data_IF_029751433124
#
_entry.id   IF_029751433124
#
_cell.length_a   1.000
_cell.length_b   1.000
_cell.length_c   1.000
_cell.angle_alpha   90.00
_cell.angle_beta   90.00
_cell.angle_gamma   90.00
#
_symmetry.space_group_name_H-M   'P 1'
#
loop_
_entity.id
_entity.type
_entity.pdbx_description
1 polymer ?
#
# COMPACT_ATOMS: atom_id res chain seq x y z
N UNK A 1 7.16 -7.30 -17.27
CA UNK A 1 6.29 -7.34 -15.81
C UNK A 1 5.45 -8.47 -16.39
N UNK A 2 4.60 -9.13 -15.75
CA UNK A 2 3.80 -10.18 -15.38
C UNK A 2 3.32 -9.85 -13.62
N UNK A 3 2.48 -9.33 -13.38
CA UNK A 3 1.18 -9.71 -12.67
C UNK A 3 0.64 -10.90 -12.65
N UNK A 4 0.84 -12.06 -11.94
CA UNK A 4 0.27 -13.34 -11.64
C UNK A 4 -1.11 -13.52 -12.08
N UNK A 5 -2.00 -12.76 -11.14
CA UNK A 5 -3.42 -12.69 -10.73
C UNK A 5 -3.94 -11.12 -11.23
N UNK A 6 -4.91 -10.42 -11.75
CA UNK A 6 -4.95 -9.75 -11.30
C UNK A 6 -6.84 -9.36 -11.68
N UNK A 7 -7.25 -9.37 -10.44
CA UNK A 7 -8.80 -9.33 -10.40
C UNK A 7 -9.65 -8.08 -9.88
N UNK A 8 -10.33 -7.46 -10.85
CA UNK A 8 -11.42 -6.56 -10.60
C UNK A 8 -12.41 -6.42 -10.57
N UNK A 9 -12.80 -6.45 -9.00
CA UNK A 9 -14.02 -6.40 -8.56
C UNK A 9 -14.93 -4.46 -8.45
N UNK A 10 -16.06 -5.13 -8.03
CA UNK A 10 -16.83 -4.00 -7.65
C UNK A 10 -16.59 -2.89 -6.75
N UNK A 11 -16.08 -3.70 -5.23
CA UNK A 11 -15.32 -2.61 -4.71
C UNK A 11 -14.15 -2.65 -4.26
N UNK A 12 -13.29 -3.38 -5.41
CA UNK A 12 -11.51 -3.64 -4.91
C UNK A 12 -11.08 -4.31 -5.85
N UNK A 13 -9.39 -3.60 -6.59
CA UNK A 13 -8.31 -5.08 -6.90
C UNK A 13 -8.01 -5.73 -6.28
N UNK A 14 -7.72 -6.71 -6.06
CA UNK A 14 -7.10 -8.29 -5.68
C UNK A 14 -6.20 -8.07 -6.80
N UNK A 15 -4.61 -8.54 -6.54
CA UNK A 15 -3.28 -9.00 -7.57
C UNK A 15 -2.52 -9.84 -6.89
N UNK A 16 -1.65 -10.35 -7.65
CA UNK A 16 -0.91 -11.53 -7.14
C UNK A 16 0.21 -11.32 -7.87
N UNK A 17 1.71 -10.48 -7.19
CA UNK A 17 2.94 -10.24 -7.74
C UNK A 17 3.78 -11.71 -7.50
N UNK A 18 4.52 -12.15 -8.67
CA UNK A 18 5.38 -13.19 -8.31
C UNK A 18 7.01 -12.51 -8.44
N UNK A 19 7.15 -11.01 -7.94
CA UNK A 19 8.20 -10.11 -7.70
C UNK A 19 8.88 -10.41 -6.62
N UNK A 20 10.21 -10.76 -6.28
CA UNK A 20 10.67 -10.54 -5.09
C UNK A 20 11.36 -9.70 -5.20
N UNK A 21 11.32 -9.04 -4.35
CA UNK A 21 11.73 -7.87 -3.65
C UNK A 21 13.56 -8.40 -2.81
N UNK A 22 13.50 -9.18 -2.69
CA UNK A 22 14.75 -9.91 -1.84
C UNK A 22 15.74 -10.01 -3.28
N UNK A 23 15.08 -10.50 -4.53
CA UNK A 23 15.54 -10.52 -5.85
C UNK A 23 16.43 -9.42 -6.70
N UNK A 24 15.34 -8.31 -6.54
CA UNK A 24 15.54 -7.01 -7.11
C UNK A 24 16.61 -5.57 -6.43
N UNK A 25 17.86 -5.74 -6.90
CA UNK A 25 18.51 -5.36 -5.62
C UNK A 25 18.40 -3.74 -5.55
N UNK A 26 17.45 -3.06 -6.44
CA UNK A 26 16.82 -1.58 -6.84
C UNK A 26 15.14 -1.48 -6.69
N UNK A 27 14.46 -2.68 -6.31
CA UNK A 27 13.61 -3.05 -6.04
C UNK A 27 12.57 -2.57 -7.49
N UNK A 28 13.13 -2.45 -8.52
CA UNK A 28 12.21 -1.97 -9.73
C UNK A 28 11.44 -2.58 -10.13
N UNK A 29 11.41 -3.71 -10.33
CA UNK A 29 10.24 -4.47 -10.90
C UNK A 29 9.02 -4.17 -9.93
N UNK A 30 9.33 -4.70 -9.14
CA UNK A 30 8.66 -4.46 -7.55
C UNK A 30 7.31 -2.73 -7.67
N UNK A 31 8.46 -2.13 -7.56
CA UNK A 31 7.94 -0.78 -7.88
C UNK A 31 7.26 -0.44 -9.72
N UNK A 32 7.84 -1.16 -10.49
CA UNK A 32 7.05 -1.11 -11.68
C UNK A 32 5.53 -1.35 -11.75
N UNK A 33 5.28 -2.87 -10.86
CA UNK A 33 4.02 -3.86 -10.52
C UNK A 33 3.15 -2.89 -9.76
N UNK A 34 3.77 -2.38 -8.14
CA UNK A 34 2.78 -1.57 -7.69
C UNK A 34 2.11 -0.36 -8.35
N UNK A 35 3.17 0.21 -9.55
CA UNK A 35 3.01 1.59 -9.96
C UNK A 35 1.67 1.50 -10.86
N UNK A 36 1.95 -0.08 -11.78
CA UNK A 36 0.72 -0.62 -12.82
C UNK A 36 -0.75 -0.69 -12.07
N UNK A 37 -0.78 -1.26 -10.45
CA UNK A 37 -1.73 -1.43 -10.04
C UNK A 37 -2.44 -0.14 -9.17
N UNK A 38 -1.56 0.74 -9.02
CA UNK A 38 -2.27 2.19 -8.36
C UNK A 38 -2.86 2.88 -9.82
N UNK A 39 -1.79 2.98 -10.83
CA UNK A 39 -2.82 3.40 -11.79
C UNK A 39 -4.14 2.90 -12.11
N UNK A 40 -4.07 1.80 -12.27
CA UNK A 40 -4.98 0.76 -12.91
C UNK A 40 -6.65 0.71 -11.06
N UNK A 41 -5.92 1.02 -10.20
CA UNK A 41 -7.01 1.33 -9.00
C UNK A 41 -7.56 2.91 -9.08
N UNK A 42 -6.81 3.66 -9.32
CA UNK A 42 -7.04 5.14 -9.44
C UNK A 42 -8.06 5.70 -10.73
N UNK A 43 -7.52 4.69 -12.14
CA UNK A 43 -8.28 4.88 -13.06
C UNK A 43 -9.78 4.40 -12.85
N UNK A 44 -9.99 3.33 -12.23
CA UNK A 44 -10.45 2.25 -12.20
C UNK A 44 -12.01 2.82 -11.15
N UNK A 45 -11.53 3.48 -10.16
CA UNK A 45 -12.46 3.78 -9.14
C UNK A 45 -12.71 5.61 -8.84
N UNK A 46 -11.70 6.14 -10.06
CA UNK A 46 -11.91 7.42 -9.79
C UNK A 46 -13.13 8.42 -9.62
N UNK A 47 -14.80 8.00 -10.44
CA UNK A 47 -15.71 8.28 -9.66
C UNK A 47 -16.30 8.07 -8.26
N UNK A 48 -16.11 6.93 -8.09
CA UNK A 48 -16.72 6.56 -6.42
C UNK A 48 -15.33 7.40 -5.95
N UNK A 49 -14.45 7.33 -5.50
CA UNK A 49 -13.18 7.99 -5.33
C UNK A 49 -13.18 10.01 -4.61
N UNK A 50 -14.16 10.50 -6.17
CA UNK A 50 -14.32 11.90 -6.18
C UNK A 50 -15.51 12.15 -5.46
N UNK A 51 -16.67 11.07 -5.25
CA UNK A 51 -17.60 11.16 -4.49
C UNK A 51 -17.76 10.97 -3.34
N UNK A 52 -17.06 10.03 -2.75
CA UNK A 52 -16.53 9.74 -1.14
C UNK A 52 -16.22 10.77 -0.57
N UNK A 53 -16.29 10.98 0.67
CA UNK A 53 -15.85 11.39 2.03
C UNK A 53 -14.54 10.72 2.52
N UNK A 54 -13.46 11.33 2.81
CA UNK A 54 -12.34 10.37 3.48
C UNK A 54 -11.41 11.41 3.12
N UNK A 55 -10.70 11.33 4.48
CA UNK A 55 -9.64 12.02 5.48
C UNK A 55 -7.92 11.73 4.61
N UNK A 56 -7.63 10.49 4.20
CA UNK A 56 -6.28 10.08 3.48
C UNK A 56 -6.93 8.91 2.88
N UNK A 57 -5.45 8.43 2.25
CA UNK A 57 -5.76 6.62 2.05
C UNK A 57 -4.49 6.18 2.96
N UNK A 58 -4.66 5.13 3.31
CA UNK A 58 -3.93 4.18 4.16
C UNK A 58 -3.59 3.18 3.60
N UNK A 59 -2.13 2.75 3.91
CA UNK A 59 -1.16 1.70 3.57
C UNK A 59 -1.13 0.29 5.01
N UNK A 60 -1.80 -0.72 4.64
CA UNK A 60 -1.58 -1.71 5.69
C UNK A 60 -0.38 -2.36 4.84
N UNK A 61 0.27 -3.10 5.40
CA UNK A 61 1.56 -3.68 5.25
C UNK A 61 1.58 -5.13 6.05
N UNK A 62 1.08 -6.66 5.53
CA UNK A 62 1.63 -7.20 6.82
C UNK A 62 2.54 -8.47 6.09
N UNK A 63 3.71 -8.21 6.76
CA UNK A 63 4.48 -8.79 6.41
C UNK A 63 4.69 -10.23 6.65
N UNK A 64 3.73 -11.02 7.46
CA UNK A 64 3.76 -12.26 7.56
C UNK A 64 2.58 -13.02 6.64
N UNK A 65 1.70 -12.06 6.01
CA UNK A 65 0.86 -12.60 4.80
C UNK A 65 1.20 -12.06 3.62
N UNK A 66 2.60 -11.36 3.47
CA UNK A 66 2.93 -10.64 2.16
C UNK A 66 2.08 -10.12 1.67
N UNK A 67 1.15 -9.03 2.25
CA UNK A 67 0.05 -8.22 1.69
C UNK A 67 0.27 -7.28 2.10
N UNK A 68 0.25 -6.16 1.01
CA UNK A 68 -0.47 -5.14 0.90
C UNK A 68 -1.39 -4.75 0.62
N UNK A 69 -2.42 -3.50 1.59
CA UNK A 69 -3.59 -3.04 1.33
C UNK A 69 -3.54 -1.75 1.41
N UNK A 70 -4.21 -1.02 0.42
CA UNK A 70 -4.34 0.40 -0.01
C UNK A 70 -6.07 0.90 0.30
N UNK A 71 -5.78 1.73 1.07
CA UNK A 71 -8.05 2.02 1.14
C UNK A 71 -8.13 3.47 1.42
N UNK A 72 -9.02 4.68 1.39
CA UNK A 72 -9.11 5.14 1.77
C UNK A 72 -10.08 5.21 3.25
N UNK A 73 -9.52 6.37 4.45
CA UNK A 73 -9.78 6.22 5.62
C UNK A 73 -10.56 7.15 5.81
N UNK A 74 -11.82 7.55 6.95
CA UNK A 74 -12.23 8.63 7.40
C UNK A 74 -12.10 8.10 9.31
N UNK A 75 -11.67 9.31 9.43
CA UNK A 75 -11.04 9.87 11.13
C UNK A 75 -12.42 9.77 11.24
N UNK A 76 -12.51 9.01 12.51
CA UNK A 76 -13.55 9.12 13.89
C UNK A 76 -14.06 10.27 14.22
N UNK A 77 -14.55 10.62 14.20
CA UNK A 77 -15.24 11.75 15.58
C UNK A 77 -14.66 11.33 17.21
N UNK A 78 -13.96 12.55 17.55
CA UNK A 78 -13.12 12.11 19.15
C UNK A 78 -14.36 11.62 20.22
N UNK A 79 -15.86 11.71 19.83
CA UNK A 79 -16.80 11.45 20.69
C UNK A 79 -16.64 10.19 20.98
N UNK A 80 -16.44 9.11 19.43
CA UNK A 80 -16.80 7.92 19.20
C UNK A 80 -15.61 6.82 19.62
N UNK A 81 -14.35 7.03 20.33
CA UNK A 81 -13.19 6.19 20.88
C UNK A 81 -13.66 4.84 20.93
N UNK A 82 -14.37 3.96 20.21
CA UNK A 82 -14.11 2.69 20.90
C UNK A 82 -13.38 1.87 20.00
N UNK A 83 -12.07 1.25 19.72
CA UNK A 83 -11.05 0.30 19.56
C UNK A 83 -10.69 0.74 18.12
N UNK A 84 -10.91 1.60 17.65
CA UNK A 84 -10.39 2.11 16.04
C UNK A 84 -10.40 3.73 16.10
N UNK A 85 -9.10 4.45 15.65
CA UNK A 85 -9.26 6.07 15.47
C UNK A 85 -9.58 6.34 13.92
N UNK A 86 -9.94 5.47 13.27
CA UNK A 86 -10.80 5.45 11.64
C UNK A 86 -11.25 4.72 10.95
N UNK A 87 -12.17 5.02 10.06
CA UNK A 87 -13.11 3.89 9.23
C UNK A 87 -12.13 3.54 7.98
N UNK A 88 -12.18 2.51 8.03
CA UNK A 88 -11.58 1.46 6.41
C UNK A 88 -12.89 1.73 5.54
N UNK A 89 -12.55 2.20 3.85
CA UNK A 89 -13.89 2.79 3.15
C UNK A 89 -13.32 1.95 2.11
N UNK A 90 -14.37 1.27 1.26
CA UNK A 90 -14.02 0.80 -0.29
C UNK A 90 -14.12 1.81 -0.87
N UNK A 91 -13.57 1.46 -2.27
CA UNK A 91 -12.82 0.53 -2.64
C UNK A 91 -11.80 0.62 -2.30
N UNK A 92 -10.68 -1.00 -2.28
CA UNK A 92 -9.32 -0.92 -1.89
C UNK A 92 -8.74 -1.77 -3.25
N UNK A 93 -7.39 -1.57 -2.38
CA UNK A 93 -6.28 -2.23 -3.59
C UNK A 93 -5.59 -3.02 -2.64
N UNK A 94 -5.51 -4.79 -3.01
CA UNK A 94 -5.14 -5.61 -2.31
C UNK A 94 -3.96 -5.97 -3.48
N UNK A 95 -2.63 -6.20 -2.82
CA UNK A 95 -1.26 -6.84 -3.37
C UNK A 95 -0.61 -8.23 -2.81
N UNK A 96 -0.65 -9.43 -3.13
CA UNK A 96 0.11 -10.60 -2.26
C UNK A 96 1.32 -10.45 -3.01
N UNK A 97 2.20 -10.72 -2.35
CA UNK A 97 3.69 -10.80 -3.15
C UNK A 97 4.17 -12.18 -2.52
N UNK A 98 4.16 -13.15 -3.09
CA UNK A 98 4.50 -14.83 -2.92
C UNK A 98 5.79 -15.14 -2.78
N UNK A 99 6.80 -14.32 -3.75
CA UNK A 99 8.05 -14.77 -3.45
C UNK A 99 8.11 -14.19 -2.26
N UNK A 100 8.27 -13.12 -1.63
CA UNK A 100 8.17 -12.32 -0.63
C UNK A 100 7.83 -13.71 0.69
N UNK A 101 6.54 -14.22 0.36
CA UNK A 101 6.09 -14.89 1.91
C UNK A 101 6.90 -15.72 1.81
N UNK A 102 7.63 -16.72 0.62
CA UNK A 102 8.05 -17.54 0.49
C UNK A 102 9.81 -17.59 1.10
N UNK A 103 10.39 -16.64 1.16
CA UNK A 103 11.60 -16.20 1.46
C UNK A 103 11.98 -16.27 2.66
N UNK A 104 10.85 -15.58 3.50
CA UNK A 104 11.02 -15.30 4.87
C UNK A 104 10.31 -16.97 5.77
N UNK A 105 9.27 -17.98 4.91
CA UNK A 105 9.08 -18.93 5.24
C UNK A 105 10.55 -19.83 5.32
N UNK A 106 11.21 -19.86 4.17
CA UNK A 106 12.66 -20.35 4.32
C UNK A 106 13.64 -20.20 5.04
N UNK A 107 13.51 -18.72 5.55
CA UNK A 107 14.51 -17.89 6.20
C UNK A 107 15.01 -19.02 7.69
N UNK A 108 15.92 -19.56 7.68
CA UNK A 108 16.84 -20.19 9.15
C UNK A 108 17.87 -19.52 9.54
N UNK A 109 17.59 -18.59 9.95
CA UNK A 109 18.24 -17.56 10.39
C UNK A 109 17.99 -17.52 12.27
N UNK A 110 18.91 -17.15 13.17
CA UNK A 110 18.57 -16.70 14.85
C UNK A 110 17.43 -15.30 14.51
N UNK A 111 16.83 -15.30 15.41
CA UNK A 111 15.40 -14.52 15.50
C UNK A 111 16.35 -12.74 15.80
N UNK A 112 17.12 -12.54 16.00
CA UNK A 112 17.99 -11.57 16.13
C UNK A 112 18.31 -11.02 14.33
N UNK A 113 18.34 -12.14 13.66
CA UNK A 113 18.63 -11.85 12.05
C UNK A 113 17.40 -11.45 11.28
N UNK A 114 16.47 -12.94 11.75
CA UNK A 114 15.19 -12.75 10.98
C UNK A 114 14.63 -11.16 11.66
N UNK A 115 14.28 -10.28 12.94
CA UNK A 115 13.68 -9.53 12.85
C UNK A 115 14.08 -8.22 12.20
N UNK A 116 15.89 -8.04 12.46
CA UNK A 116 16.33 -6.91 11.16
C UNK A 116 16.12 -7.32 9.85
N UNK A 117 15.70 -8.61 9.20
CA UNK A 117 15.70 -8.49 8.09
C UNK A 117 14.46 -8.03 7.30
N UNK A 118 13.34 -8.31 8.53
CA UNK A 118 11.93 -8.13 8.69
C UNK A 118 11.41 -6.77 8.72
N UNK A 119 12.67 -5.86 9.76
CA UNK A 119 12.68 -4.52 9.52
C UNK A 119 13.21 -3.79 8.03
N UNK A 120 14.20 -4.08 7.89
CA UNK A 120 14.78 -3.86 6.29
C UNK A 120 14.00 -3.56 5.56
N UNK A 121 12.95 -5.52 4.90
CA UNK A 121 12.40 -5.61 4.13
C UNK A 121 10.64 -4.88 3.85
N UNK A 122 10.31 -5.00 5.21
CA UNK A 122 9.39 -3.65 5.24
C UNK A 122 9.34 -2.33 4.69
N UNK A 123 10.99 -1.59 5.58
CA UNK A 123 11.21 -0.35 4.94
C UNK A 123 11.66 -0.28 3.28
N UNK A 124 11.73 -1.15 2.56
CA UNK A 124 12.09 -1.66 1.22
C UNK A 124 10.93 -1.22 0.86
N UNK A 125 9.79 -1.80 1.09
CA UNK A 125 8.43 -2.03 0.68
C UNK A 125 7.44 -0.71 0.55
N UNK A 126 8.13 -0.32 1.75
CA UNK A 126 7.07 0.91 2.15
C UNK A 126 7.96 2.22 1.28
N UNK A 127 9.01 1.97 1.03
CA UNK A 127 10.10 3.15 -0.01
C UNK A 127 9.42 2.93 -1.56
N UNK A 128 9.19 1.73 -1.63
CA UNK A 128 8.91 1.33 -3.51
C UNK A 128 6.84 2.10 -3.22
N UNK A 129 6.11 1.85 -2.55
CA UNK A 129 5.20 2.45 -2.11
C UNK A 129 5.01 4.21 -2.55
N UNK A 130 5.71 4.55 -1.44
CA UNK A 130 6.04 5.87 -1.51
C UNK A 130 6.22 6.47 -2.59
N UNK A 131 7.49 5.81 -3.30
CA UNK A 131 8.08 6.25 -4.52
C UNK A 131 7.38 5.64 -5.70
N UNK A 132 6.15 5.11 -5.62
CA UNK A 132 5.38 4.22 -6.98
C UNK A 132 4.34 5.65 -7.34
N UNK A 133 3.91 6.23 -5.78
CA UNK A 133 2.34 7.05 -5.87
C UNK A 133 3.34 8.34 -6.05
N UNK A 134 4.31 8.70 -5.57
CA UNK A 134 5.35 9.73 -6.40
C UNK A 134 5.54 10.19 -7.68
N UNK A 135 5.95 9.10 -8.24
CA UNK A 135 6.12 8.88 -9.80
C UNK A 135 4.87 9.38 -10.43
N UNK A 136 3.74 8.27 -10.10
CA UNK A 136 2.51 8.66 -10.60
C UNK A 136 1.67 10.07 -11.08
N UNK A 137 2.09 10.39 -9.76
CA UNK A 137 1.62 12.07 -9.52
C UNK A 137 2.30 12.70 -9.94
N UNK A 138 3.26 12.13 -10.17
CA UNK A 138 4.23 13.49 -10.84
C UNK A 138 4.10 13.73 -12.68
N UNK A 139 3.53 11.88 -12.75
CA UNK A 139 3.76 11.79 -14.39
C UNK A 139 2.21 11.76 -14.72
N UNK A 140 1.02 11.53 -14.16
CA UNK A 140 -0.23 11.14 -14.49
C UNK A 140 -0.87 11.89 -13.81
N UNK A 141 -0.89 12.89 -12.73
CA UNK A 141 -1.68 13.73 -12.31
C UNK A 141 -2.63 13.22 -11.59
N UNK A 142 -2.50 12.05 -11.36
CA UNK A 142 -3.90 10.86 -10.78
C UNK A 142 -4.33 11.88 -9.58
N UNK A 143 -3.17 12.07 -8.53
CA UNK A 143 -3.82 12.93 -7.43
C UNK A 143 -4.81 14.06 -7.91
N UNK A 144 -4.43 15.03 -8.58
CA UNK A 144 -5.12 16.24 -9.08
C UNK A 144 -6.33 16.13 -9.42
N UNK A 145 -6.26 14.70 -10.05
CA UNK A 145 -7.82 14.18 -10.78
C UNK A 145 -8.86 13.57 -9.48
N UNK A 146 -8.65 13.22 -8.72
CA UNK A 146 -9.23 12.78 -7.60
C UNK A 146 -9.72 13.86 -6.79
N UNK A 147 -9.77 15.06 -6.98
CA UNK A 147 -10.30 16.26 -6.62
C UNK A 147 -10.06 16.49 -4.76
N UNK A 148 -9.40 15.97 -3.74
CA UNK A 148 -8.90 15.98 -2.76
C UNK A 148 -7.74 16.04 -2.62
N UNK A 149 -6.90 16.67 -1.99
CA UNK A 149 -5.31 17.01 -1.76
C UNK A 149 -4.52 16.58 -0.99
N UNK A 150 -5.21 15.49 0.04
CA UNK A 150 -4.45 14.57 1.13
C UNK A 150 -4.52 13.47 0.94
N UNK A 151 -2.90 13.14 1.52
CA UNK A 151 -2.74 11.63 1.41
C UNK A 151 -1.76 11.51 2.86
N UNK A 152 -2.21 11.13 3.66
CA UNK A 152 -1.82 10.30 4.80
C UNK A 152 -1.40 8.84 4.91
N UNK A 153 0.25 8.49 4.28
CA UNK A 153 0.23 6.67 4.45
C UNK A 153 1.01 6.52 5.76
N UNK A 154 -0.26 6.14 6.51
CA UNK A 154 0.12 4.86 7.68
C UNK A 154 0.69 3.91 7.40
N UNK A 155 1.45 3.29 8.31
CA UNK A 155 1.74 1.67 7.97
C UNK A 155 1.04 1.14 8.95
N UNK A 156 0.40 0.15 9.31
CA UNK A 156 -0.46 -0.62 10.01
C UNK A 156 0.79 -2.32 10.06
N UNK A 157 1.67 -2.27 10.66
CA UNK A 157 2.17 -3.75 11.10
C UNK A 157 1.53 -4.41 12.54
N UNK A 158 1.95 -5.44 12.57
CA UNK A 158 1.48 -6.76 13.46
C UNK A 158 1.36 -5.80 15.03
N UNK A 159 2.82 -4.99 15.40
CA UNK A 159 2.44 -4.52 16.68
C UNK A 159 2.55 -2.82 16.64
N UNK A 160 2.63 -1.97 15.43
CA UNK A 160 3.13 -0.38 15.73
C UNK A 160 2.29 0.11 14.54
N UNK A 161 0.84 0.95 15.09
CA UNK A 161 0.91 1.99 13.29
C UNK A 161 1.62 3.19 13.96
N UNK A 162 2.59 3.11 12.80
CA UNK A 162 3.61 4.23 12.61
C UNK A 162 3.01 5.24 11.07
N UNK A 163 3.00 6.49 11.45
CA UNK A 163 2.40 7.49 10.26
C UNK A 163 4.39 7.57 9.83
N UNK A 164 3.76 6.51 8.90
CA UNK A 164 5.60 6.35 7.92
C UNK A 164 5.67 8.07 7.02
N UNK A 165 4.41 8.52 6.47
CA UNK A 165 4.48 9.97 5.92
C UNK A 165 3.26 10.63 5.62
N UNK A 166 3.11 11.59 6.46
CA UNK A 166 2.28 12.55 5.95
C UNK A 166 2.36 13.34 4.85
N UNK A 167 1.78 13.55 3.76
CA UNK A 167 2.29 14.60 2.71
C UNK A 167 0.58 15.22 2.38
N UNK A 168 0.90 16.36 2.70
CA UNK A 168 -0.34 17.29 1.88
C UNK A 168 0.39 17.53 0.88
N UNK A 169 -0.53 17.30 -0.31
CA UNK A 169 -0.37 17.18 -1.66
C UNK A 169 -0.42 18.29 -2.23
N UNK A 170 0.12 19.59 -1.97
CA UNK A 170 -0.32 21.02 -1.78
C UNK A 170 0.52 21.24 -3.63
N UNK A 171 -0.50 21.68 -4.45
CA UNK A 171 -0.21 22.27 -5.35
C UNK A 171 1.34 23.08 -6.06
#
# INVERSE_FOLDING_TARGET
>A
MALRELNILNDCIEAISNQSLILDINNKAFLDDIQTLLVQYFETFNKVLNEMEYDNFSVDFFVDYGKLIIYPEKKMPEDLIYMFDAERLDPYFYLVFEEYLKYFENLNVSEEVFDREFESKTNDVIDCVSKAIKNINEKDKILEMLGKPKLEIRYFGVTKEELLKSEILQK
#
